data_IF_582879063651
#
_entry.id   IF_582879063651
#
_cell.length_a   1.000
_cell.length_b   1.000
_cell.length_c   1.000
_cell.angle_alpha   90.00
_cell.angle_beta   90.00
_cell.angle_gamma   90.00
#
_symmetry.space_group_name_H-M   'P 1'
#
loop_
_entity.id
_entity.type
_entity.pdbx_description
1 polymer ?
#
# COMPACT_ATOMS: atom_id res chain seq x y z
N UNK A 1 -8.79 10.23 -15.20
CA UNK A 1 -8.00 9.66 -14.10
C UNK A 1 -7.95 9.66 -12.68
N UNK A 2 -8.79 8.72 -11.90
CA UNK A 2 -9.31 8.82 -10.26
C UNK A 2 -7.86 8.32 -9.41
N UNK A 3 -7.30 9.16 -8.76
CA UNK A 3 -7.11 8.96 -7.28
C UNK A 3 -7.07 9.39 -5.80
N UNK A 4 -6.73 9.09 -4.98
CA UNK A 4 -7.08 9.26 -3.42
C UNK A 4 -5.83 8.47 -2.59
N UNK A 5 -5.63 8.97 -1.49
CA UNK A 5 -5.00 8.63 0.00
C UNK A 5 -5.92 8.60 0.80
N UNK A 6 -6.05 7.03 1.56
CA UNK A 6 -6.59 6.19 2.59
C UNK A 6 -6.09 6.07 3.57
N UNK A 7 -6.57 5.49 4.85
CA UNK A 7 -6.29 4.99 5.55
C UNK A 7 -7.26 3.70 5.92
N UNK A 8 -6.49 2.45 5.87
CA UNK A 8 -6.92 1.20 6.46
C UNK A 8 -7.86 1.44 7.73
N UNK A 9 -8.51 1.10 8.00
CA UNK A 9 -9.84 1.08 9.11
C UNK A 9 -9.76 -0.39 9.58
N UNK A 10 -10.37 -1.40 8.74
CA UNK A 10 -10.29 -3.04 9.22
C UNK A 10 -10.81 -3.93 8.14
N UNK A 11 -11.34 -4.65 8.52
CA UNK A 11 -11.90 -6.09 7.61
C UNK A 11 -13.46 -5.85 7.88
N UNK A 12 -14.57 -6.13 7.08
CA UNK A 12 -15.64 -6.78 7.84
C UNK A 12 -16.21 -7.21 6.41
N UNK A 13 -17.73 -7.66 6.49
CA UNK A 13 -18.27 -8.23 5.41
C UNK A 13 -19.43 -7.36 5.36
N UNK A 14 -19.91 -7.35 3.59
CA UNK A 14 -21.04 -7.07 3.24
C UNK A 14 -21.92 -8.01 2.74
N UNK A 15 -23.05 -8.30 2.75
CA UNK A 15 -24.29 -9.09 2.21
C UNK A 15 -24.80 -8.18 0.66
N UNK A 16 -24.49 -8.95 0.18
CA UNK A 16 -25.43 -8.74 -1.54
C UNK A 16 -26.79 -8.90 -1.58
N UNK A 17 -27.35 -8.33 -1.96
CA UNK A 17 -28.90 -8.83 -2.17
C UNK A 17 -29.36 -10.40 -2.38
N UNK A 18 -28.91 -10.68 -3.75
CA UNK A 18 -28.40 -12.39 -3.60
C UNK A 18 -28.36 -13.34 -2.22
N UNK A 19 -27.82 -12.96 -0.71
CA UNK A 19 -27.78 -13.47 0.13
C UNK A 19 -25.54 -13.62 0.18
N UNK A 20 -25.10 -13.09 -0.86
CA UNK A 20 -24.14 -13.55 -0.82
C UNK A 20 -23.07 -12.61 0.16
N UNK A 21 -22.17 -13.62 1.03
CA UNK A 21 -21.37 -12.30 1.82
C UNK A 21 -19.62 -12.27 1.30
N UNK A 22 -19.75 -10.74 1.17
CA UNK A 22 -18.37 -10.44 0.54
C UNK A 22 -17.50 -9.70 1.82
N UNK A 23 -15.81 -10.41 1.52
CA UNK A 23 -15.64 -10.12 2.50
C UNK A 23 -14.68 -8.34 2.47
N UNK A 24 -14.89 -7.50 2.92
CA UNK A 24 -14.43 -6.09 2.24
C UNK A 24 -13.45 -5.35 3.24
N UNK A 25 -12.39 -4.53 2.94
CA UNK A 25 -11.43 -3.61 3.68
C UNK A 25 -12.15 -2.17 3.39
N UNK A 26 -12.74 -1.80 5.05
CA UNK A 26 -13.08 -0.57 5.03
C UNK A 26 -11.99 0.51 5.23
N UNK A 27 -11.61 1.89 4.45
CA UNK A 27 -10.85 2.40 3.88
C UNK A 27 -11.42 3.64 4.38
N UNK A 28 -10.93 4.82 5.17
CA UNK A 28 -11.30 6.17 5.18
C UNK A 28 -10.17 7.05 4.08
N UNK A 29 -11.49 7.19 3.11
CA UNK A 29 -10.46 7.84 1.51
C UNK A 29 -11.03 9.50 1.72
N UNK A 30 -9.78 9.56 2.03
CA UNK A 30 -9.87 11.46 2.09
C UNK A 30 -10.65 12.20 3.26
N UNK A 31 -11.29 13.60 3.22
CA UNK A 31 -10.64 14.25 2.08
C UNK A 31 -9.09 14.52 1.77
N UNK A 32 -8.51 14.49 0.59
CA UNK A 32 -7.00 14.63 0.62
C UNK A 32 -7.26 16.07 -0.41
N UNK A 33 -6.69 17.02 -0.46
CA UNK A 33 -5.96 18.08 -0.93
C UNK A 33 -4.82 17.86 -1.54
N UNK A 34 -4.70 18.94 -2.54
CA UNK A 34 -3.56 19.27 -3.68
C UNK A 34 -2.75 20.37 -3.08
N UNK A 35 -1.57 19.77 -2.56
CA UNK A 35 -0.90 20.63 -2.21
C UNK A 35 -0.28 21.07 -3.31
N UNK A 36 0.47 21.30 -4.18
CA UNK A 36 1.38 21.22 -5.53
C UNK A 36 0.98 20.30 -7.05
N UNK A 37 1.27 21.08 -8.00
CA UNK A 37 0.92 20.51 -9.39
C UNK A 37 2.19 20.49 -9.52
N UNK A 38 3.12 19.42 -10.19
CA UNK A 38 4.40 19.49 -10.86
C UNK A 38 4.07 19.33 -12.43
N UNK A 39 4.69 19.71 -12.87
CA UNK A 39 5.21 19.65 -14.78
C UNK A 39 6.67 19.60 -14.82
N UNK A 40 6.39 18.99 -16.48
CA UNK A 40 7.31 19.06 -17.13
C UNK A 40 8.78 20.06 -17.06
N UNK A 41 7.72 20.99 -17.39
CA UNK A 41 8.97 22.42 -16.94
C UNK A 41 10.14 22.65 -16.18
N UNK A 42 9.58 22.15 -14.94
CA UNK A 42 10.21 22.88 -14.15
C UNK A 42 10.21 21.63 -13.18
N UNK A 43 9.40 20.52 -12.71
CA UNK A 43 9.63 19.71 -11.91
C UNK A 43 10.41 17.86 -13.22
N UNK A 44 10.53 17.75 -14.22
CA UNK A 44 10.98 17.09 -15.12
C UNK A 44 9.76 16.07 -15.29
N UNK A 45 9.08 15.92 -14.66
CA UNK A 45 7.48 15.14 -15.06
C UNK A 45 6.21 15.86 -14.14
N UNK A 46 4.91 15.22 -14.68
CA UNK A 46 3.77 16.06 -14.57
C UNK A 46 3.34 15.33 -13.38
N UNK A 47 2.97 15.86 -12.77
CA UNK A 47 2.56 14.85 -10.74
C UNK A 47 1.31 15.85 -10.09
N UNK A 48 0.50 15.33 -9.74
CA UNK A 48 0.08 15.81 -8.45
C UNK A 48 0.10 15.52 -7.13
N UNK A 49 0.26 16.54 -6.24
CA UNK A 49 1.14 16.34 -4.82
C UNK A 49 -0.39 16.31 -4.08
N UNK A 50 -0.87 15.30 -3.83
CA UNK A 50 -1.53 14.80 -2.70
C UNK A 50 -1.53 15.19 -1.18
N UNK A 51 -2.42 15.89 -0.24
CA UNK A 51 -1.75 16.34 1.11
C UNK A 51 -2.71 15.22 1.54
N UNK A 52 -2.47 14.40 3.17
CA UNK A 52 -3.87 13.56 3.32
C UNK A 52 -3.61 13.34 4.92
N UNK A 53 -4.35 13.82 5.56
CA UNK A 53 -4.93 13.94 7.56
C UNK A 53 -3.98 14.90 8.00
N UNK A 54 -4.86 16.01 8.59
CA UNK A 54 -4.55 17.63 8.49
C UNK A 54 -3.15 17.50 9.54
N UNK A 55 -2.51 18.00 9.95
CA UNK A 55 -1.67 17.66 11.46
C UNK A 55 -2.18 19.04 12.45
N UNK A 56 -2.13 18.74 13.56
CA UNK A 56 -2.45 20.09 14.65
C UNK A 56 -1.56 21.22 14.47
N UNK A 57 -2.06 22.51 14.73
CA UNK A 57 -1.13 23.39 14.15
C UNK A 57 -0.01 23.47 15.54
N UNK A 58 -0.12 22.98 16.31
CA UNK A 58 1.40 23.02 17.55
C UNK A 58 1.79 21.84 17.20
N UNK A 59 1.90 21.00 16.48
CA UNK A 59 2.90 19.91 16.27
C UNK A 59 3.32 20.42 14.57
N UNK A 60 3.04 21.55 13.98
CA UNK A 60 3.61 21.76 12.41
C UNK A 60 5.04 22.04 12.64
N UNK A 61 6.23 21.69 12.33
CA UNK A 61 7.55 22.04 12.42
C UNK A 61 7.45 23.42 10.94
N UNK A 62 8.46 23.96 11.30
CA UNK A 62 8.52 24.98 10.45
C UNK A 62 8.79 24.96 9.01
N UNK A 63 9.56 23.70 8.61
CA UNK A 63 9.65 23.46 7.05
C UNK A 63 8.22 22.62 6.84
N UNK A 64 7.16 22.61 7.51
CA UNK A 64 5.96 21.87 7.01
C UNK A 64 5.16 22.66 7.21
N UNK A 65 5.32 23.86 7.47
CA UNK A 65 4.22 25.38 7.49
C UNK A 65 3.42 25.74 6.38
N UNK A 66 4.01 25.24 5.36
CA UNK A 66 3.28 25.70 3.76
C UNK A 66 2.59 24.19 3.70
N UNK A 67 2.62 22.84 3.94
CA UNK A 67 1.92 21.71 3.77
C UNK A 67 1.81 20.85 4.85
N UNK A 68 0.56 21.63 5.96
CA UNK A 68 0.21 21.00 7.27
C UNK A 68 -0.12 19.56 7.33
N UNK A 69 0.04 19.02 6.61
CA UNK A 69 -0.23 17.03 6.12
C UNK A 69 0.69 16.20 6.64
N UNK A 70 -0.02 15.01 7.50
CA UNK A 70 0.36 14.25 7.80
C UNK A 70 1.25 13.13 6.53
N UNK A 71 0.69 13.22 5.88
CA UNK A 71 0.74 12.00 4.43
C UNK A 71 1.31 12.93 3.47
N UNK A 72 1.82 12.96 2.85
CA UNK A 72 2.05 14.08 0.91
C UNK A 72 2.71 13.13 0.03
N UNK A 73 1.97 12.84 -0.64
CA UNK A 73 2.03 11.59 -1.92
C UNK A 73 2.05 12.27 -3.44
N UNK A 74 2.99 11.77 -3.61
CA UNK A 74 2.46 12.24 -5.81
C UNK A 74 2.24 11.15 -6.27
N UNK A 75 1.47 11.67 -7.28
CA UNK A 75 0.60 10.81 -8.29
C UNK A 75 1.03 11.75 -9.59
N UNK A 76 1.88 10.21 -10.32
CA UNK A 76 1.99 10.93 -11.89
C UNK A 76 0.73 10.73 -12.51
N UNK A 77 0.10 12.05 -13.77
CA UNK A 77 -0.41 12.19 -14.56
C UNK A 77 -0.12 12.01 -15.71
N UNK A 78 -0.76 10.99 -16.54
CA UNK A 78 -0.25 10.87 -17.88
C UNK A 78 -0.93 12.23 -19.03
N UNK A 79 -0.31 12.67 -19.79
CA UNK A 79 -0.04 13.66 -21.22
C UNK A 79 -1.97 14.13 -20.99
N UNK A 80 -2.78 13.57 -20.81
CA UNK A 80 -4.34 14.11 -20.70
C UNK A 80 -4.69 14.53 -19.17
N UNK A 81 -3.81 14.84 -18.54
CA UNK A 81 -4.25 15.46 -17.17
C UNK A 81 -5.58 16.39 -16.77
N UNK A 82 -5.89 16.01 -16.16
CA UNK A 82 -7.61 16.52 -15.74
C UNK A 82 -6.83 18.18 -15.13
N UNK A 83 -7.95 18.95 -15.36
CA UNK A 83 -7.28 20.23 -14.88
C UNK A 83 -7.59 19.93 -13.28
N UNK A 84 -6.61 19.86 -12.70
CA UNK A 84 -6.34 20.30 -11.13
C UNK A 84 -5.74 21.02 -10.81
N UNK A 85 -6.43 22.12 -9.87
CA UNK A 85 -5.58 23.31 -9.19
C UNK A 85 -5.75 23.14 -7.82
N UNK A 86 -4.54 23.59 -7.54
CA UNK A 86 -3.69 23.68 -5.95
C UNK A 86 -4.67 24.14 -5.22
N UNK A 87 -4.98 23.22 -4.06
CA UNK A 87 -5.80 23.68 -2.93
C UNK A 87 -7.46 22.63 -3.36
N UNK A 88 -7.78 22.11 -4.42
CA UNK A 88 -9.03 21.64 -4.65
C UNK A 88 -8.92 19.96 -3.41
N UNK A 89 -9.66 19.77 -3.14
CA UNK A 89 -10.17 18.94 -2.41
C UNK A 89 -10.69 17.74 -3.23
N UNK A 90 -9.93 16.37 -2.59
CA UNK A 90 -10.55 15.52 -3.70
C UNK A 90 -11.22 14.64 -2.99
N UNK A 91 -12.00 13.94 -2.14
CA UNK A 91 -12.85 12.75 -2.10
C UNK A 91 -13.44 11.39 -2.21
N UNK A 92 -14.03 10.59 -1.34
CA UNK A 92 -14.34 9.39 -1.62
C UNK A 92 -15.54 9.21 -2.49
N UNK A 93 -15.97 10.36 -3.01
CA UNK A 93 -17.01 10.61 -4.18
C UNK A 93 -16.63 10.71 -5.34
N UNK A 94 -15.57 11.12 -6.18
CA UNK A 94 -15.10 10.46 -7.20
C UNK A 94 -14.56 9.39 -8.13
N UNK A 95 -14.96 8.26 -6.53
CA UNK A 95 -15.04 6.73 -7.31
C UNK A 95 -16.64 6.44 -7.17
N UNK A 96 -16.81 5.45 -8.06
CA UNK A 96 -18.48 4.96 -8.35
C UNK A 96 -18.24 3.30 -7.99
N UNK A 97 -19.59 3.11 -7.28
CA UNK A 97 -19.27 1.17 -6.84
C UNK A 97 -19.00 0.68 -8.11
N UNK A 98 -18.41 -0.46 -8.14
CA UNK A 98 -18.14 -1.21 -8.78
C UNK A 98 -17.03 -0.93 -9.54
N UNK A 99 -16.43 0.05 -9.59
CA UNK A 99 -15.39 0.80 -10.43
C UNK A 99 -13.79 -0.80 -9.47
N UNK A 100 -13.34 -0.64 -10.93
CA UNK A 100 -11.71 -1.89 -10.25
C UNK A 100 -10.69 -0.82 -10.48
N UNK A 101 -10.41 -0.48 -8.45
CA UNK A 101 -8.87 0.27 -8.47
C UNK A 101 -7.51 -0.33 -8.19
N UNK A 102 -6.74 -0.02 -8.37
CA UNK A 102 -5.09 -0.39 -8.17
C UNK A 102 -5.33 0.39 -6.52
N UNK A 103 -4.79 -0.73 -5.26
CA UNK A 103 -4.62 -0.17 -4.40
C UNK A 103 -3.23 -0.79 -4.03
N UNK A 104 -2.26 0.36 -3.81
CA UNK A 104 -0.95 0.02 -2.86
C UNK A 104 -0.85 0.72 -1.58
N UNK A 105 0.15 -0.25 -0.65
CA UNK A 105 0.22 0.02 0.58
C UNK A 105 1.47 -0.80 0.67
N UNK A 106 2.33 -0.32 2.55
CA UNK A 106 3.08 -1.28 3.16
C UNK A 106 2.35 -2.69 3.70
N UNK A 107 3.41 -3.67 3.32
CA UNK A 107 2.91 -4.99 4.10
C UNK A 107 3.16 -4.95 5.20
N UNK A 108 2.51 -5.56 5.81
CA UNK A 108 3.04 -5.88 7.57
C UNK A 108 4.20 -6.37 7.64
N UNK A 109 4.94 -5.67 8.72
CA UNK A 109 6.31 -6.18 9.07
C UNK A 109 6.49 -7.66 9.49
N UNK A 110 7.41 -8.44 9.57
CA UNK A 110 7.50 -9.90 10.36
C UNK A 110 8.83 -10.09 10.83
N UNK A 111 9.47 -8.63 10.51
CA UNK A 111 11.44 -8.94 11.24
C UNK A 111 11.81 -9.78 10.93
N UNK A 112 13.09 -10.19 11.28
CA UNK A 112 13.69 -10.93 10.52
C UNK A 112 13.61 -12.65 10.67
N UNK A 113 13.58 -12.90 9.53
CA UNK A 113 12.47 -14.03 9.31
C UNK A 113 13.60 -15.09 8.24
N UNK A 114 13.66 -16.46 8.26
CA UNK A 114 14.67 -17.40 7.87
C UNK A 114 14.45 -17.88 6.04
N UNK A 115 14.77 -18.28 5.77
CA UNK A 115 14.46 -19.04 4.40
C UNK A 115 13.68 -19.27 3.73
N UNK A 116 12.88 -20.36 4.86
CA UNK A 116 11.76 -21.06 4.83
C UNK A 116 10.85 -20.18 4.43
N UNK A 117 10.37 -19.46 5.55
CA UNK A 117 9.58 -18.50 5.65
C UNK A 117 9.56 -17.21 4.59
N UNK A 118 10.90 -16.91 4.39
CA UNK A 118 10.81 -15.77 3.16
C UNK A 118 10.68 -15.82 1.99
N UNK A 119 11.46 -17.13 1.75
CA UNK A 119 11.63 -17.17 0.16
C UNK A 119 10.70 -18.65 -0.24
N UNK A 120 10.31 -19.17 0.67
CA UNK A 120 9.54 -20.70 0.28
C UNK A 120 10.42 -21.65 0.20
N UNK A 121 11.70 -21.77 1.02
CA UNK A 121 12.98 -23.03 0.98
C UNK A 121 11.96 -24.20 1.62
N UNK A 122 11.92 -25.50 0.96
CA UNK A 122 11.80 -26.62 1.49
C UNK A 122 12.34 -26.92 2.91
N UNK A 123 13.32 -26.35 2.78
CA UNK A 123 14.40 -27.20 4.57
C UNK A 123 15.08 -28.42 4.55
N UNK A 124 15.55 -29.10 4.66
CA UNK A 124 15.35 -31.00 4.30
C UNK A 124 14.29 -31.72 4.60
N UNK A 125 13.71 -32.34 3.65
CA UNK A 125 12.64 -33.33 3.66
C UNK A 125 12.16 -34.16 4.37
N UNK A 126 13.22 -34.91 5.31
CA UNK A 126 13.59 -36.01 6.15
C UNK A 126 13.76 -35.83 7.49
N UNK A 127 12.98 -35.91 8.23
CA UNK A 127 13.58 -36.08 9.73
C UNK A 127 14.04 -37.35 10.14
N UNK A 128 15.17 -37.66 10.09
CA UNK A 128 15.87 -38.49 10.42
C UNK A 128 17.08 -38.94 11.73
N UNK A 129 17.42 -39.59 12.31
CA UNK A 129 18.30 -39.76 14.03
C UNK A 129 18.98 -38.50 13.53
N UNK A 130 19.47 -37.20 14.50
CA UNK A 130 20.21 -36.52 14.50
C UNK A 130 20.10 -35.09 13.38
N UNK A 131 18.97 -35.05 13.12
CA UNK A 131 18.67 -34.07 12.10
C UNK A 131 18.14 -32.61 12.93
N UNK A 132 18.28 -32.57 13.78
CA UNK A 132 17.52 -31.37 14.86
C UNK A 132 17.68 -30.12 14.43
N UNK A 133 18.95 -29.42 13.55
CA UNK A 133 19.79 -28.34 13.50
C UNK A 133 19.47 -28.03 11.78
N UNK A 134 19.01 -28.95 11.16
CA UNK A 134 19.06 -28.80 9.83
C UNK A 134 17.72 -28.63 9.42
N UNK A 135 15.99 -28.60 9.82
CA UNK A 135 15.18 -28.90 9.38
C UNK A 135 14.70 -27.73 8.04
N UNK A 136 15.50 -26.42 8.94
CA UNK A 136 15.05 -24.87 8.49
C UNK A 136 16.05 -24.51 7.81
N UNK A 137 17.36 -25.27 7.77
CA UNK A 137 18.33 -24.84 6.86
C UNK A 137 18.46 -24.01 5.52
N UNK A 138 18.86 -23.01 5.10
CA UNK A 138 19.15 -22.56 3.62
C UNK A 138 19.62 -23.45 2.45
N UNK A 139 20.29 -24.73 3.01
CA UNK A 139 21.14 -26.04 2.58
C UNK A 139 22.29 -25.07 1.64
N UNK A 140 23.14 -25.70 0.34
CA UNK A 140 24.49 -25.42 -0.15
C UNK A 140 24.39 -24.04 -0.65
N UNK A 141 25.28 -22.95 -0.03
CA UNK A 141 25.50 -21.61 -0.69
C UNK A 141 26.34 -21.74 -1.73
N UNK A 142 26.86 -23.31 -2.85
CA UNK A 142 27.96 -23.01 -3.69
C UNK A 142 28.89 -23.67 -3.25
N UNK A 143 29.78 -23.84 -4.64
CA UNK A 143 31.06 -24.77 -4.50
C UNK A 143 32.17 -23.62 -3.57
N UNK A 144 32.80 -24.62 -2.94
CA UNK A 144 33.73 -23.63 -2.40
C UNK A 144 34.71 -22.86 -2.99
N UNK A 145 35.26 -21.64 -1.92
CA UNK A 145 36.20 -20.43 -2.38
C UNK A 145 35.61 -19.14 -3.47
N UNK A 146 34.53 -19.57 -4.04
CA UNK A 146 33.86 -18.36 -4.72
C UNK A 146 33.15 -17.74 -3.96
N UNK A 147 32.84 -16.43 -3.84
CA UNK A 147 32.00 -15.31 -3.43
C UNK A 147 30.45 -15.43 -3.63
N UNK A 148 30.00 -15.92 -2.44
CA UNK A 148 27.90 -15.78 -3.17
C UNK A 148 27.74 -14.90 -3.92
N UNK A 149 26.71 -15.70 -4.97
CA UNK A 149 26.71 -14.98 -6.17
C UNK A 149 25.91 -13.52 -5.36
N UNK A 150 25.37 -12.56 -5.85
CA UNK A 150 24.58 -11.66 -5.89
C UNK A 150 23.23 -12.04 -5.99
N UNK A 151 22.15 -11.66 -5.43
CA UNK A 151 20.65 -11.92 -5.21
C UNK A 151 20.34 -13.38 -4.62
N UNK A 152 21.46 -13.71 -4.22
CA UNK A 152 21.07 -15.32 -3.87
C UNK A 152 19.66 -15.32 -2.43
N UNK A 153 18.90 -15.73 -2.37
CA UNK A 153 17.57 -15.19 -1.54
C UNK A 153 18.62 -16.34 0.03
N UNK A 154 18.91 -14.99 0.92
CA UNK A 154 19.03 -16.01 2.40
C UNK A 154 18.17 -14.97 3.14
N UNK A 155 18.14 -15.73 4.73
CA UNK A 155 17.66 -14.92 5.53
C UNK A 155 17.84 -13.72 5.96
N UNK A 156 16.84 -13.03 6.32
CA UNK A 156 16.70 -11.31 6.68
C UNK A 156 15.27 -10.56 6.97
N UNK A 157 15.56 -9.50 6.74
CA UNK A 157 14.06 -8.76 6.64
C UNK A 157 13.19 -9.02 5.87
N UNK A 158 11.89 -9.38 6.36
CA UNK A 158 10.45 -9.26 5.54
C UNK A 158 10.00 -8.71 6.12
N UNK A 159 9.06 -8.05 4.89
CA UNK A 159 7.71 -7.50 5.19
C UNK A 159 8.05 -6.02 5.41
N UNK A 160 7.50 -4.91 5.29
CA UNK A 160 7.64 -3.21 5.37
C UNK A 160 7.55 -3.16 3.99
N UNK A 161 7.46 -3.82 2.90
CA UNK A 161 7.79 -3.47 1.18
C UNK A 161 6.46 -2.88 1.11
N UNK A 162 6.15 -2.07 -0.35
CA UNK A 162 5.09 -1.12 -1.09
C UNK A 162 4.61 -2.47 -1.85
N UNK A 163 3.67 -3.15 -1.62
CA UNK A 163 2.79 -4.10 -2.23
C UNK A 163 1.72 -3.65 -2.73
N UNK A 164 1.35 -3.54 -4.40
CA UNK A 164 0.02 -3.05 -5.02
C UNK A 164 -0.64 -3.95 -5.39
N UNK A 165 -2.14 -4.62 -4.96
CA UNK A 165 -3.11 -5.16 -6.04
C UNK A 165 -3.35 -4.54 -6.60
N UNK A 166 -3.50 -4.93 -8.13
CA UNK A 166 -4.12 -4.02 -9.66
C UNK A 166 -5.39 -4.19 -9.55
N UNK A 167 -6.43 -5.07 -9.31
CA UNK A 167 -7.77 -5.30 -9.45
C UNK A 167 -8.29 -5.55 -8.05
N UNK A 168 -9.00 -4.21 -7.41
CA UNK A 168 -9.37 -4.42 -6.47
C UNK A 168 -10.67 -3.66 -6.74
N UNK A 169 -11.71 -4.49 -6.62
CA UNK A 169 -13.05 -4.04 -6.83
C UNK A 169 -13.61 -3.06 -5.33
N UNK A 170 -14.59 -2.12 -5.60
CA UNK A 170 -15.59 -1.45 -5.15
C UNK A 170 -16.71 -1.97 -4.97
N UNK A 171 -16.92 -2.17 -3.50
CA UNK A 171 -18.27 -2.76 -3.48
C UNK A 171 -19.55 -1.79 -3.38
N UNK A 172 -18.95 -0.61 -1.96
CA UNK A 172 -19.76 -0.06 -1.27
C UNK A 172 -19.21 1.68 -1.33
N UNK A 173 -19.48 2.80 -1.64
CA UNK A 173 -19.10 4.16 -1.10
C UNK A 173 -20.15 5.03 -0.44
N UNK A 174 -19.33 5.07 0.84
CA UNK A 174 -20.33 6.22 1.84
C UNK A 174 -19.34 7.80 1.73
N UNK A 175 -20.41 8.51 0.67
CA UNK A 175 -19.49 9.91 0.90
C UNK A 175 -19.68 10.62 2.18
N UNK A 176 -20.51 10.28 2.87
CA UNK A 176 -20.47 11.21 4.34
C UNK A 176 -19.84 11.00 5.08
N UNK A 177 -19.15 9.59 5.18
CA UNK A 177 -18.02 9.09 6.31
C UNK A 177 -16.70 8.94 5.26
N UNK A 178 -16.91 9.75 4.31
CA UNK A 178 -15.58 9.43 3.18
C UNK A 178 -15.12 7.93 3.47
N UNK A 179 -15.87 7.01 3.33
CA UNK A 179 -15.54 5.44 3.68
C UNK A 179 -15.59 4.71 2.02
N UNK A 180 -14.90 4.03 1.64
CA UNK A 180 -14.82 2.72 0.64
C UNK A 180 -14.19 1.85 1.09
N UNK A 181 -15.63 0.67 0.70
CA UNK A 181 -15.54 -0.66 0.90
C UNK A 181 -14.74 -0.88 -0.36
N UNK A 182 -13.68 -2.02 -0.11
CA UNK A 182 -13.31 -2.37 -1.37
C UNK A 182 -13.02 -3.74 -1.09
N UNK A 183 -13.06 -4.82 -2.60
CA UNK A 183 -13.32 -6.50 -1.94
C UNK A 183 -12.26 -6.85 -1.49
N UNK A 184 -12.38 -7.70 -0.67
CA UNK A 184 -11.13 -8.75 -0.08
C UNK A 184 -10.23 -8.04 0.96
N UNK A 185 -8.97 -8.53 0.61
CA UNK A 185 -8.01 -7.89 1.79
C UNK A 185 -7.15 -7.02 1.23
N UNK A 186 -6.43 -5.93 1.78
CA UNK A 186 -5.62 -5.10 1.57
C UNK A 186 -3.82 -4.83 2.07
N UNK A 187 -3.22 -4.50 1.49
CA UNK A 187 -1.45 -4.46 2.40
C UNK A 187 -2.07 -3.82 3.77
N UNK A 188 -1.14 -4.23 4.97
CA UNK A 188 -0.60 -3.74 5.94
C UNK A 188 -1.77 -3.65 6.95
N UNK A 189 -1.65 -2.93 7.93
CA UNK A 189 -1.90 -3.10 9.11
C UNK A 189 -3.03 -2.06 9.05
N UNK A 190 -3.62 -2.15 10.23
CA UNK A 190 -4.95 -0.98 10.51
C UNK A 190 -4.06 0.31 10.76
N UNK A 191 -4.75 1.68 10.34
CA UNK A 191 -3.74 2.45 10.25
C UNK A 191 -2.57 3.20 9.01
N UNK A 192 -3.03 1.94 8.03
CA UNK A 192 -1.97 2.19 7.35
C UNK A 192 -2.06 2.98 6.18
N UNK A 193 -1.05 3.54 5.75
CA UNK A 193 -1.65 4.76 4.46
C UNK A 193 -1.72 3.84 3.05
N UNK A 194 -2.51 4.08 2.11
CA UNK A 194 -3.13 3.49 1.09
C UNK A 194 -3.17 4.30 -0.20
N UNK A 195 -2.33 3.78 -1.48
CA UNK A 195 -2.67 4.99 -2.11
C UNK A 195 -3.37 4.08 -3.48
N UNK A 196 -4.65 4.66 -3.60
CA UNK A 196 -5.81 4.09 -4.37
C UNK A 196 -5.81 4.91 -5.81
N UNK A 197 -5.96 3.97 -6.86
CA UNK A 197 -5.59 4.68 -8.02
C UNK A 197 -7.08 3.63 -9.07
N UNK A 198 -7.63 4.64 -9.54
CA UNK A 198 -8.56 4.10 -10.77
C UNK A 198 -8.25 4.25 -12.11
#
# INVERSE_FOLDING_TARGET
MKFILGKKIGMTEIFAADGKRTPVTLIEAGPCQITQLKTEKIDGYAAVQLGFGAIAEKKIKKGQAKKPFRFIKEFRIGKDGAEFKAGDKISAAAFNEGDIVKVSGLSKGKGFQGAVKKHGFKGRLSCTHGTKHELRNVGSVGMGGAAIRKGRKMPGRMGVDRVSMKSAKIVKIDSEKNLLAVKGAVPGNKGTLLEIRG
#
